data_IF_688592208274
#
_entry.id   IF_688592208274
#
_cell.length_a   1.000
_cell.length_b   1.000
_cell.length_c   1.000
_cell.angle_alpha   90.00
_cell.angle_beta   90.00
_cell.angle_gamma   90.00
#
_symmetry.space_group_name_H-M   'P 1'
#
loop_
_entity.id
_entity.type
_entity.pdbx_description
1 polymer ?
#
# COMPACT_ATOMS: atom_id res chain seq x y z
N UNK A 1 -0.18 -25.12 -18.10
CA UNK A 1 -0.81 -24.09 -17.39
C UNK A 1 -0.17 -23.64 -16.23
N UNK A 2 -0.06 -22.32 -16.25
CA UNK A 2 0.78 -21.77 -15.43
C UNK A 2 -0.21 -21.23 -14.10
N UNK A 3 0.36 -22.07 -13.17
CA UNK A 3 -0.15 -21.99 -11.85
C UNK A 3 -0.59 -20.49 -11.02
N UNK A 4 -1.51 -19.50 -11.36
CA UNK A 4 -1.65 -18.50 -11.05
C UNK A 4 -0.62 -18.45 -9.45
N UNK A 5 -0.06 -18.15 -8.89
CA UNK A 5 1.01 -18.03 -7.79
C UNK A 5 -0.31 -17.35 -7.02
N UNK A 6 -0.61 -17.40 -5.67
CA UNK A 6 -1.39 -16.97 -4.72
C UNK A 6 -1.38 -15.57 -4.81
N UNK A 7 -2.13 -14.63 -4.98
CA UNK A 7 -2.00 -13.21 -4.80
C UNK A 7 -1.97 -12.85 -3.67
N UNK A 8 -0.46 -12.58 -3.29
CA UNK A 8 -0.41 -12.29 -1.47
C UNK A 8 -0.97 -11.11 -1.24
N UNK A 9 -2.27 -10.82 -1.13
CA UNK A 9 -2.19 -9.52 -0.70
C UNK A 9 -1.58 -8.56 0.82
N UNK A 10 -1.16 -7.58 0.67
CA UNK A 10 -0.42 -6.98 1.76
C UNK A 10 -1.04 -5.89 1.61
N UNK A 11 -1.28 -5.59 3.20
CA UNK A 11 -2.04 -3.81 3.54
C UNK A 11 -1.52 -3.33 4.70
N UNK A 12 -1.05 -1.99 4.19
CA UNK A 12 -0.27 -1.67 5.18
C UNK A 12 -1.40 -0.02 5.47
N UNK A 13 -1.26 0.35 6.83
CA UNK A 13 -2.03 1.65 7.38
C UNK A 13 -1.10 2.07 8.16
N UNK A 14 -0.85 3.40 7.97
CA UNK A 14 -0.13 4.23 8.48
C UNK A 14 -0.93 5.63 8.49
N UNK A 15 -0.42 6.65 9.77
CA UNK A 15 -1.29 7.90 10.10
C UNK A 15 -0.67 8.84 8.97
N UNK A 16 -1.08 10.15 9.52
CA UNK A 16 -0.66 11.10 7.99
C UNK A 16 0.62 11.37 9.08
N UNK A 17 1.40 10.89 10.04
CA UNK A 17 2.48 11.18 10.55
C UNK A 17 3.82 10.06 10.45
N UNK A 18 3.38 8.91 9.66
CA UNK A 18 4.26 8.11 9.20
C UNK A 18 4.36 6.72 9.83
N UNK A 19 3.47 6.91 10.96
CA UNK A 19 3.11 5.88 12.03
C UNK A 19 2.63 4.66 11.49
N UNK A 20 2.98 2.87 10.81
CA UNK A 20 2.13 2.13 11.35
C UNK A 20 1.20 1.93 11.98
N UNK A 21 0.08 1.75 11.31
CA UNK A 21 -0.83 1.19 12.58
C UNK A 21 -1.35 0.08 12.34
N UNK A 22 -1.45 -0.52 11.21
CA UNK A 22 -1.73 -1.67 10.84
C UNK A 22 -0.76 -2.24 9.37
N UNK A 23 -1.03 -4.04 9.79
CA UNK A 23 -0.16 -4.08 8.93
C UNK A 23 -0.81 -5.62 8.41
N UNK A 24 -0.94 -6.09 7.16
CA UNK A 24 -1.34 -7.31 7.18
C UNK A 24 -0.99 -8.36 6.41
N UNK A 25 -0.75 -9.45 6.01
CA UNK A 25 0.35 -10.07 5.02
C UNK A 25 1.94 -9.96 5.11
N UNK A 26 2.39 -11.16 4.32
CA UNK A 26 4.00 -11.02 4.48
C UNK A 26 4.68 -9.66 3.73
N UNK A 27 4.78 -8.27 4.15
CA UNK A 27 5.24 -7.57 3.93
C UNK A 27 6.73 -7.25 4.79
N UNK A 28 8.19 -6.82 4.13
CA UNK A 28 9.16 -6.69 4.44
C UNK A 28 8.98 -5.27 4.33
N UNK A 29 10.21 -5.02 5.52
CA UNK A 29 10.92 -3.68 6.08
C UNK A 29 10.80 -2.81 4.89
N UNK A 30 11.87 -3.02 3.81
CA UNK A 30 11.67 -2.60 2.76
C UNK A 30 10.48 -2.23 1.97
N UNK A 31 9.33 -3.25 1.88
CA UNK A 31 7.72 -2.79 1.88
C UNK A 31 7.29 -2.07 2.56
N UNK A 32 7.64 -2.39 3.39
CA UNK A 32 7.03 -0.70 4.60
C UNK A 32 7.46 0.68 4.10
N UNK A 33 8.53 0.76 3.47
CA UNK A 33 9.44 1.97 3.22
C UNK A 33 9.24 2.29 1.72
N UNK A 34 8.57 1.21 0.88
CA UNK A 34 8.07 1.49 -0.04
C UNK A 34 6.43 2.15 -0.71
N UNK A 35 5.93 1.60 0.52
CA UNK A 35 4.33 2.01 0.41
C UNK A 35 4.37 2.93 1.04
N UNK A 36 5.11 3.56 2.11
CA UNK A 36 5.11 4.98 2.56
C UNK A 36 5.40 5.45 1.75
N UNK A 37 6.91 5.78 1.03
CA UNK A 37 7.09 7.06 -0.01
C UNK A 37 5.53 6.89 -1.14
N UNK A 38 5.31 5.72 -1.58
CA UNK A 38 4.17 5.85 -2.70
C UNK A 38 3.00 6.42 -2.26
N UNK A 39 2.37 6.36 -1.03
CA UNK A 39 1.66 6.87 -0.45
C UNK A 39 1.34 8.86 -0.48
N UNK A 40 2.93 9.22 0.76
CA UNK A 40 3.16 9.95 0.37
C UNK A 40 2.93 11.04 -0.49
N UNK A 41 3.11 10.69 -1.87
CA UNK A 41 3.24 11.81 -2.96
C UNK A 41 1.76 11.97 -3.37
N UNK A 42 0.62 11.16 -2.76
CA UNK A 42 -0.96 11.47 -3.11
C UNK A 42 -1.15 12.63 -1.70
N UNK A 43 -1.27 13.60 -1.99
CA UNK A 43 -1.81 14.78 -1.17
C UNK A 43 -3.14 14.68 -0.45
N UNK A 44 -4.30 14.46 -1.79
CA UNK A 44 -5.56 14.79 -1.96
C UNK A 44 -6.11 13.65 -0.91
N UNK A 45 -7.48 13.64 -0.78
CA UNK A 45 -8.36 12.65 -0.05
C UNK A 45 -8.93 11.66 -1.59
N UNK A 46 -9.18 10.58 -1.15
CA UNK A 46 -9.21 10.33 -2.74
C UNK A 46 -8.76 8.28 -2.48
N UNK A 47 -9.25 7.69 -3.24
CA UNK A 47 -8.84 6.36 -3.89
C UNK A 47 -8.63 6.23 -5.08
N UNK A 48 -7.19 5.84 -4.89
CA UNK A 48 -5.94 5.73 -6.36
C UNK A 48 -5.58 4.43 -6.54
N UNK A 49 -5.71 4.23 -7.79
CA UNK A 49 -5.35 2.82 -8.70
C UNK A 49 -4.08 3.16 -9.02
N UNK A 50 -2.92 2.63 -8.49
CA UNK A 50 -1.54 3.09 -9.34
C UNK A 50 -1.03 1.10 -9.83
N UNK A 51 -0.37 1.97 -10.56
CA UNK A 51 0.81 0.50 -11.25
C UNK A 51 1.99 0.43 -10.99
N UNK A 52 2.55 -0.46 -10.27
CA UNK A 52 4.07 -0.31 -9.97
C UNK A 52 4.80 -0.98 -10.07
N UNK A 53 5.72 -0.99 -11.25
CA UNK A 53 6.27 -2.57 -11.94
C UNK A 53 5.08 -3.05 -12.81
N UNK A 54 5.19 -4.63 -12.64
CA UNK A 54 4.14 -5.65 -12.81
C UNK A 54 2.84 -5.34 -11.77
N UNK A 55 3.15 -4.80 -10.88
CA UNK A 55 2.12 -4.93 -9.48
C UNK A 55 0.88 -4.32 -9.37
N UNK A 56 -0.16 -3.69 -9.33
CA UNK A 56 -1.24 -2.79 -9.19
C UNK A 56 -1.38 -2.81 -7.62
N UNK A 57 -1.53 -1.41 -6.83
CA UNK A 57 -1.75 -0.67 -6.07
C UNK A 57 -2.65 -0.15 -5.78
N UNK A 58 -3.53 -0.42 -4.74
CA UNK A 58 -4.88 0.65 -4.27
C UNK A 58 -4.23 1.66 -3.09
N UNK A 59 -4.16 2.95 -3.28
CA UNK A 59 -4.07 3.89 -2.40
C UNK A 59 -5.25 4.57 -1.58
N UNK A 60 -5.64 4.42 -0.44
CA UNK A 60 -6.79 5.47 -0.04
C UNK A 60 -5.91 6.20 0.35
N UNK A 61 -6.64 7.46 0.70
CA UNK A 61 -6.04 8.52 1.55
C UNK A 61 -6.95 9.51 2.12
N UNK A 62 -7.01 9.44 3.55
CA UNK A 62 -7.41 10.29 4.23
C UNK A 62 -7.34 11.39 4.96
N UNK A 63 -7.25 12.51 5.86
CA UNK A 63 -6.97 13.30 6.40
C UNK A 63 -5.98 13.22 7.48
N UNK A 64 -6.75 11.91 7.97
CA UNK A 64 -5.39 11.43 9.19
C UNK A 64 -5.18 9.83 8.82
N UNK A 65 -5.27 9.40 7.87
CA UNK A 65 -4.97 7.86 7.90
C UNK A 65 -4.62 7.78 6.15
N UNK A 66 -3.87 6.75 5.49
CA UNK A 66 -3.38 5.79 4.41
C UNK A 66 -3.34 4.81 4.70
N UNK A 67 -3.70 4.48 3.63
CA UNK A 67 -3.92 2.69 3.41
C UNK A 67 -3.35 2.24 1.98
N UNK A 68 -2.56 1.24 1.94
CA UNK A 68 -2.34 0.83 0.69
C UNK A 68 -2.38 -0.79 1.02
N UNK A 69 -3.06 -1.26 -0.30
CA UNK A 69 -3.16 -2.54 -0.47
C UNK A 69 -2.09 -2.68 -2.00
N UNK A 70 -1.73 -3.74 -2.13
CA UNK A 70 -0.67 -4.77 -2.70
C UNK A 70 -1.30 -5.77 -3.08
N UNK A 71 -2.13 -6.11 -4.09
CA UNK A 71 -1.89 -7.67 -5.43
C UNK A 71 -1.03 -7.65 -6.34
#
# INVERSE_FOLDING_TARGET
MTEAEPYTTKILVFSSNGEVIYRAGPITSEEVSEMLDIASKISEDGVYRLRHGTREIIVKVSRDLRGVLWY
#
